data_IF_726728674786
#
_entry.id   IF_726728674786
#
_cell.length_a   1.000
_cell.length_b   1.000
_cell.length_c   1.000
_cell.angle_alpha   90.00
_cell.angle_beta   90.00
_cell.angle_gamma   90.00
#
_symmetry.space_group_name_H-M   'P 1'
#
loop_
_entity.id
_entity.type
_entity.pdbx_description
1 polymer ?
#
# COMPACT_ATOMS: atom_id res chain seq x y z
N UNK A 1 -21.74 13.04 -0.34
CA UNK A 1 -20.96 13.96 -1.04
C UNK A 1 -19.86 13.53 -0.01
N UNK A 2 -18.94 13.62 1.30
CA UNK A 2 -18.15 13.16 1.29
C UNK A 2 -17.70 11.80 1.46
N UNK A 3 -19.08 10.78 1.09
CA UNK A 3 -18.74 9.73 0.86
C UNK A 3 -18.00 9.41 -0.37
N UNK A 4 -18.37 10.09 -1.62
CA UNK A 4 -17.72 10.14 -2.72
C UNK A 4 -16.29 10.17 -2.65
N UNK A 5 -15.70 11.35 -1.87
CA UNK A 5 -14.25 11.39 -2.12
C UNK A 5 -13.37 10.53 -1.36
N UNK A 6 -14.11 9.21 -0.75
CA UNK A 6 -13.34 8.59 -0.20
C UNK A 6 -13.10 7.37 -1.16
N UNK A 7 -14.24 7.29 -2.07
CA UNK A 7 -13.97 6.07 -3.24
C UNK A 7 -12.67 6.84 -3.91
N UNK A 8 -12.38 7.90 -3.78
CA UNK A 8 -11.53 7.89 -5.04
C UNK A 8 -10.19 9.15 -4.18
N UNK A 9 -9.33 8.03 -3.05
CA UNK A 9 -8.80 8.79 -2.17
C UNK A 9 -7.92 9.29 -3.05
N UNK A 10 -7.44 10.48 -2.62
CA UNK A 10 -6.49 10.85 -3.33
C UNK A 10 -5.13 10.77 -2.71
N UNK A 11 -5.36 9.70 -1.71
CA UNK A 11 -3.89 9.20 -0.98
C UNK A 11 -3.32 7.82 -1.78
N UNK A 12 -3.89 7.50 -2.67
CA UNK A 12 -3.58 5.90 -3.50
C UNK A 12 -2.57 6.58 -4.84
N UNK A 13 -2.61 7.73 -5.23
CA UNK A 13 -1.24 8.29 -6.33
C UNK A 13 0.11 8.34 -5.20
N UNK A 14 -0.05 8.56 -3.83
CA UNK A 14 1.51 8.44 -2.96
C UNK A 14 1.67 7.31 -3.08
N UNK A 15 0.15 6.18 -2.27
CA UNK A 15 0.60 4.83 -2.39
C UNK A 15 1.56 4.14 -3.24
N UNK A 16 0.59 4.04 -4.56
CA UNK A 16 1.74 3.84 -5.95
C UNK A 16 2.89 3.94 -6.49
N UNK A 17 3.50 5.60 -6.10
CA UNK A 17 4.48 6.32 -5.86
C UNK A 17 5.57 5.56 -4.67
N UNK A 18 4.93 5.45 -3.62
CA UNK A 18 5.82 4.93 -2.46
C UNK A 18 6.68 3.14 -3.40
N UNK A 19 5.26 2.07 -3.61
CA UNK A 19 5.44 1.26 -3.86
C UNK A 19 6.12 0.74 -4.98
N UNK A 20 6.05 1.66 -5.97
CA UNK A 20 6.87 1.99 -6.96
C UNK A 20 8.37 1.40 -7.36
N UNK A 21 8.70 1.58 -6.17
CA UNK A 21 10.79 2.13 -6.33
C UNK A 21 10.68 0.57 -5.27
N UNK A 22 11.61 -0.24 -6.50
CA UNK A 22 12.29 -1.66 -5.49
C UNK A 22 12.59 -1.64 -3.82
N UNK A 23 13.54 -0.71 -3.98
CA UNK A 23 13.82 -0.78 -2.37
C UNK A 23 12.64 -0.54 -1.29
N UNK A 24 12.62 0.62 -1.75
CA UNK A 24 11.09 0.94 -0.85
C UNK A 24 10.01 0.20 -0.68
N UNK A 25 9.53 -0.99 -1.67
CA UNK A 25 8.49 -1.69 -1.77
C UNK A 25 9.25 -2.93 -0.63
N UNK A 26 10.21 -3.29 -0.68
CA UNK A 26 11.15 -4.35 -0.11
C UNK A 26 11.46 -3.69 1.51
N UNK A 27 11.68 -2.51 1.59
CA UNK A 27 11.35 -2.32 3.52
C UNK A 27 10.04 -2.48 3.93
N UNK A 28 9.35 -1.83 2.82
CA UNK A 28 7.58 -2.09 3.52
C UNK A 28 7.26 -3.46 3.74
N UNK A 29 7.63 -4.22 2.64
CA UNK A 29 7.56 -5.89 2.93
C UNK A 29 8.33 -6.41 4.40
N UNK A 30 9.29 -6.05 4.63
CA UNK A 30 10.22 -6.27 5.83
C UNK A 30 9.29 -5.80 6.94
N UNK A 31 9.00 -4.81 7.04
CA UNK A 31 7.92 -4.08 8.44
C UNK A 31 6.49 -4.54 8.27
N UNK A 32 5.83 -5.02 7.18
CA UNK A 32 4.59 -5.41 7.10
C UNK A 32 5.00 -7.00 8.43
N UNK A 33 6.32 -7.56 7.45
CA UNK A 33 5.91 -8.82 8.26
C UNK A 33 6.41 -9.16 9.82
N UNK A 34 7.31 -7.99 10.05
CA UNK A 34 7.00 -7.58 11.54
C UNK A 34 7.80 -6.36 12.33
N UNK A 35 7.63 -5.54 13.25
CA UNK A 35 7.93 -4.08 13.09
C UNK A 35 9.86 -3.89 13.49
N UNK A 36 10.36 -3.12 13.04
CA UNK A 36 11.42 -3.11 12.99
C UNK A 36 11.96 -1.91 12.73
N UNK A 37 13.28 -1.66 13.58
CA UNK A 37 13.60 -0.26 13.48
C UNK A 37 15.00 0.06 12.64
N UNK A 38 15.06 1.28 12.30
CA UNK A 38 15.66 1.65 11.09
C UNK A 38 17.31 0.76 11.19
N UNK A 39 17.91 0.82 12.32
CA UNK A 39 19.05 0.11 12.76
C UNK A 39 19.00 -1.74 11.88
N UNK A 40 18.15 -2.00 12.31
CA UNK A 40 17.49 -3.66 11.80
C UNK A 40 17.45 -3.62 10.29
N UNK A 41 16.46 -2.97 9.45
CA UNK A 41 16.47 -2.80 8.31
C UNK A 41 17.97 -2.54 7.80
N UNK A 42 18.68 -1.61 7.89
CA UNK A 42 19.81 -1.27 7.82
C UNK A 42 20.74 -2.18 7.59
N UNK A 43 20.99 -3.02 9.05
CA UNK A 43 21.87 -4.33 8.66
C UNK A 43 20.90 -5.61 7.76
N UNK A 44 19.84 -5.61 7.20
CA UNK A 44 19.31 -6.59 6.52
C UNK A 44 19.72 -6.28 5.14
N UNK A 45 19.92 -4.80 4.66
CA UNK A 45 19.83 -4.62 3.32
C UNK A 45 21.10 -3.80 2.98
N UNK A 46 21.14 -3.91 1.88
CA UNK A 46 22.01 -3.12 0.96
C UNK A 46 22.27 -1.81 0.89
N UNK A 47 21.54 -1.11 2.27
CA UNK A 47 21.24 0.15 2.09
C UNK A 47 21.69 1.27 3.24
N UNK A 48 22.18 2.41 3.24
CA UNK A 48 22.57 2.30 4.14
C UNK A 48 21.29 3.29 5.28
N UNK A 49 21.85 3.70 6.30
CA UNK A 49 20.74 4.07 7.43
C UNK A 49 20.03 5.31 6.90
N UNK A 50 20.79 6.66 6.61
CA UNK A 50 20.05 7.62 6.07
C UNK A 50 19.19 6.98 4.14
N UNK A 51 19.65 6.35 4.11
CA UNK A 51 18.63 6.22 2.62
C UNK A 51 16.92 5.52 3.20
N UNK A 52 17.31 4.16 4.33
CA UNK A 52 16.19 3.76 5.11
C UNK A 52 15.07 4.45 5.74
N UNK A 53 15.67 5.51 6.32
CA UNK A 53 15.16 6.66 6.98
C UNK A 53 14.40 7.42 6.02
N UNK A 54 15.00 7.77 4.61
CA UNK A 54 14.17 8.39 3.77
C UNK A 54 13.18 7.66 3.33
N UNK A 55 13.31 6.29 3.52
CA UNK A 55 12.29 5.37 2.19
C UNK A 55 11.02 5.31 3.46
N UNK A 56 11.29 5.13 4.52
CA UNK A 56 10.78 4.92 5.27
C UNK A 56 9.55 6.52 5.79
N UNK A 57 10.58 7.32 5.42
CA UNK A 57 9.81 8.52 5.72
C UNK A 57 8.49 8.77 4.00
N UNK A 58 9.04 8.54 3.24
CA UNK A 58 8.29 8.23 1.76
C UNK A 58 7.09 7.34 2.19
N UNK A 59 7.30 6.42 3.32
CA UNK A 59 6.03 5.01 3.00
C UNK A 59 5.17 5.69 4.05
N UNK A 60 5.80 6.43 5.36
CA UNK A 60 4.87 6.56 5.87
C UNK A 60 4.09 8.03 5.95
N UNK A 61 4.49 8.72 5.16
CA UNK A 61 3.58 10.27 4.64
C UNK A 61 2.77 9.29 3.73
N UNK A 62 2.69 8.60 3.08
CA UNK A 62 2.01 7.59 2.08
C UNK A 62 0.74 6.61 2.82
N UNK A 63 1.11 6.44 4.15
CA UNK A 63 0.18 6.28 5.18
C UNK A 63 0.06 4.26 5.35
N UNK A 64 1.70 4.11 4.29
CA UNK A 64 1.45 2.71 4.92
C UNK A 64 2.26 2.46 5.99
N UNK A 65 3.32 3.06 6.59
CA UNK A 65 4.03 2.84 7.84
C UNK A 65 3.58 4.02 8.92
N UNK A 66 3.75 3.35 10.50
CA UNK A 66 4.58 4.12 11.11
C UNK A 66 4.54 3.61 12.31
N UNK A 67 5.46 4.86 13.02
CA UNK A 67 6.34 4.68 13.91
C UNK A 67 5.82 5.36 15.40
N UNK A 68 6.70 4.52 16.19
CA UNK A 68 6.86 4.84 18.01
C UNK A 68 8.14 5.12 18.11
N UNK A 69 7.83 6.06 19.80
CA UNK A 69 9.52 5.36 20.05
C UNK A 69 9.69 4.64 20.97
N UNK A 70 10.41 3.54 21.13
CA UNK A 70 11.03 2.75 22.11
C UNK A 70 12.49 2.66 22.37
N UNK A 71 12.83 3.45 23.58
CA UNK A 71 13.91 4.11 24.43
C UNK A 71 14.86 5.03 23.19
N UNK A 72 15.62 4.96 22.61
CA UNK A 72 16.36 5.89 22.02
C UNK A 72 16.09 5.24 20.66
N UNK A 73 15.50 4.28 20.13
CA UNK A 73 15.25 4.30 18.80
C UNK A 73 13.93 3.95 18.46
N UNK A 74 13.21 4.02 17.25
CA UNK A 74 11.87 4.12 16.81
C UNK A 74 11.57 2.80 15.86
N UNK A 75 10.51 2.51 16.20
CA UNK A 75 9.91 1.27 15.87
C UNK A 75 8.95 1.64 14.67
N UNK A 76 9.29 1.11 13.60
CA UNK A 76 8.18 0.94 12.56
C UNK A 76 7.30 -0.33 12.09
N UNK A 77 6.23 0.39 11.86
CA UNK A 77 4.79 -0.68 11.71
C UNK A 77 3.94 -1.06 10.84
N UNK A 78 3.70 -1.54 9.58
CA UNK A 78 2.55 -1.14 8.98
C UNK A 78 1.56 -0.39 9.67
N UNK A 79 0.89 0.34 8.38
CA UNK A 79 -0.23 1.03 9.00
C UNK A 79 -0.96 0.80 8.04
N UNK A 80 -2.14 0.13 8.57
CA UNK A 80 -3.55 -0.41 8.08
C UNK A 80 -4.20 0.79 7.02
N UNK A 81 -4.18 1.47 7.37
CA UNK A 81 -4.47 3.61 6.80
C UNK A 81 -4.83 3.60 5.00
N UNK A 82 -3.28 3.55 5.13
CA UNK A 82 -2.84 3.44 3.20
C UNK A 82 -3.04 2.35 2.68
N UNK A 83 -3.00 0.77 3.53
CA UNK A 83 -3.73 -0.50 2.47
C UNK A 83 -5.24 -0.28 2.63
N UNK A 84 -5.93 0.22 3.50
CA UNK A 84 -7.31 -0.06 3.81
C UNK A 84 -7.76 1.35 2.37
N UNK A 85 -7.04 2.53 1.93
CA UNK A 85 -6.99 3.23 0.63
C UNK A 85 -7.07 2.24 -0.35
N UNK A 86 -5.83 1.65 -0.26
CA UNK A 86 -5.34 1.10 -1.66
C UNK A 86 -6.31 0.07 -2.31
N UNK A 87 -7.03 -0.83 -0.66
CA UNK A 87 -7.60 -1.86 -1.05
C UNK A 87 -9.27 -1.40 -1.83
N UNK A 88 -9.60 0.02 -0.93
CA UNK A 88 -10.80 0.53 -1.28
C UNK A 88 -10.78 0.86 -2.94
N UNK A 89 -9.70 1.22 -3.28
CA UNK A 89 -9.09 1.50 -4.68
C UNK A 89 -9.43 0.18 -5.65
N UNK A 90 -8.80 -0.20 -5.25
CA UNK A 90 -8.65 -1.65 -5.86
C UNK A 90 -10.04 -2.53 -6.30
N UNK A 91 -11.00 -2.34 -5.03
CA UNK A 91 -11.84 -3.03 -4.51
C UNK A 91 -13.36 -2.24 -5.70
N UNK A 92 -13.12 -1.32 -6.21
CA UNK A 92 -13.72 0.04 -7.72
C UNK A 92 -13.66 -1.41 -8.57
N UNK A 93 -12.23 -1.67 -9.17
CA UNK A 93 -12.29 -2.09 -10.14
C UNK A 93 -12.88 -3.29 -10.19
N UNK A 94 -12.17 -4.75 -8.81
CA UNK A 94 -12.58 -5.50 -8.92
C UNK A 94 -14.14 -5.72 -9.29
N UNK A 95 -14.83 -4.74 -8.46
CA UNK A 95 -16.66 -4.67 -8.92
C UNK A 95 -16.73 -4.37 -9.97
N UNK A 96 -16.00 -3.96 -10.53
CA UNK A 96 -16.65 -3.35 -11.75
C UNK A 96 -16.39 -5.09 -12.70
N UNK A 97 -15.32 -5.71 -12.64
CA UNK A 97 -14.55 -6.41 -13.34
C UNK A 97 -15.68 -8.12 -12.77
N UNK A 98 -16.17 -7.91 -12.20
CA UNK A 98 -16.87 -8.98 -11.27
C UNK A 98 -18.74 -8.59 -12.41
N UNK A 99 -18.62 -7.60 -12.23
CA UNK A 99 -20.21 -7.02 -12.74
C UNK A 99 -20.60 -7.36 -14.21
N UNK A 100 -19.06 -7.38 -14.79
CA UNK A 100 -19.01 -7.44 -16.24
C UNK A 100 -19.06 -8.95 -16.79
N UNK A 101 -18.80 -9.73 -15.77
CA UNK A 101 -18.11 -10.85 -16.16
C UNK A 101 -19.59 -11.31 -15.44
N UNK A 102 -20.53 -11.05 -15.18
CA UNK A 102 -21.11 -11.98 -14.44
C UNK A 102 -22.58 -11.35 -15.86
N UNK A 103 -22.71 -9.70 -16.11
CA UNK A 103 -23.33 -10.03 -17.29
C UNK A 103 -23.23 -10.49 -18.26
N UNK A 104 -21.56 -11.05 -18.98
CA UNK A 104 -21.89 -11.83 -20.03
C UNK A 104 -21.92 -13.33 -19.46
N UNK A 105 -22.13 -13.74 -18.33
CA UNK A 105 -22.46 -14.99 -18.47
C UNK A 105 -23.88 -14.98 -18.29
N UNK A 106 -25.13 -14.11 -17.81
CA UNK A 106 -26.16 -13.98 -18.00
C UNK A 106 -26.64 -14.18 -19.41
N UNK A 107 -25.74 -13.11 -20.22
CA UNK A 107 -26.70 -13.09 -20.92
C UNK A 107 -26.96 -13.82 -21.92
N UNK A 108 -27.87 -14.21 -22.87
CA UNK A 108 -28.23 -15.33 -23.53
C UNK A 108 -27.48 -15.38 -25.27
N UNK A 109 -27.02 -16.37 -25.35
CA UNK A 109 -25.72 -16.45 -26.73
C UNK A 109 -26.47 -16.21 -27.51
N UNK A 110 -26.54 -14.63 -27.87
CA UNK A 110 -27.26 -14.09 -28.94
C UNK A 110 -26.33 -14.52 -30.78
N UNK A 111 -24.94 -14.74 -30.30
CA UNK A 111 -24.21 -15.21 -31.44
C UNK A 111 -24.45 -16.15 -31.97
N UNK A 112 -24.74 -16.74 -31.59
CA UNK A 112 -25.03 -18.02 -31.72
C UNK A 112 -25.35 -18.13 -33.30
N UNK A 113 -25.57 -17.47 -33.44
CA UNK A 113 -26.27 -17.58 -34.94
C UNK A 113 -25.26 -16.92 -35.90
#
# INVERSE_FOLDING_TARGET
MTTYVRERPENVASIFVALGDPTRREIFERVAARPQSVSELAGDLPVSRPAVSQHLRVLKDAGLVSDRAAGNRRIYSMDRCGLQDLRAYLDFFWNQALAAFKTAVEQPPKEQR
#
